data_IF_784175539892
#
_entry.id   IF_784175539892
#
_cell.length_a   1.000
_cell.length_b   1.000
_cell.length_c   1.000
_cell.angle_alpha   90.00
_cell.angle_beta   90.00
_cell.angle_gamma   90.00
#
_symmetry.space_group_name_H-M   'P 1'
#
loop_
_entity.id
_entity.type
_entity.pdbx_description
1 polymer ?
#
# COMPACT_ATOMS: atom_id res chain seq x y z
N UNK A 1 -1.98 -6.83 -37.66
CA UNK A 1 -0.95 -6.24 -37.33
C UNK A 1 -1.22 -5.48 -35.99
N UNK A 2 -1.08 -6.10 -34.84
CA UNK A 2 -1.43 -5.60 -33.51
C UNK A 2 0.14 -5.70 -32.92
N UNK A 3 1.03 -5.10 -32.95
CA UNK A 3 2.39 -4.68 -32.06
C UNK A 3 2.24 -2.92 -32.17
N UNK A 4 1.94 -2.23 -31.62
CA UNK A 4 2.00 -1.16 -31.17
C UNK A 4 1.54 -0.59 -29.95
N UNK A 5 0.46 -1.84 -29.31
CA UNK A 5 -0.11 -1.23 -27.93
C UNK A 5 1.28 -1.77 -27.09
N UNK A 6 1.59 -3.31 -27.01
CA UNK A 6 2.32 -3.39 -25.56
C UNK A 6 3.35 -2.79 -25.28
N UNK A 7 3.93 -2.27 -26.26
CA UNK A 7 5.31 -1.71 -26.32
C UNK A 7 5.63 -0.05 -25.22
N UNK A 8 4.68 0.45 -25.35
CA UNK A 8 4.22 1.35 -24.70
C UNK A 8 3.87 1.43 -23.49
N UNK A 9 2.94 0.17 -23.34
CA UNK A 9 2.79 -0.10 -21.78
C UNK A 9 4.02 -0.43 -20.72
N UNK A 10 4.98 -1.10 -21.92
CA UNK A 10 5.86 -1.84 -20.80
C UNK A 10 7.28 -0.53 -20.61
N UNK A 11 6.98 0.20 -21.66
CA UNK A 11 7.93 1.28 -21.54
C UNK A 11 7.50 2.43 -20.25
N UNK A 12 6.19 2.97 -20.07
CA UNK A 12 5.76 3.46 -18.95
C UNK A 12 5.37 2.54 -17.94
N UNK A 13 5.59 1.31 -17.61
CA UNK A 13 5.98 0.22 -16.51
C UNK A 13 7.52 0.48 -15.82
N UNK A 14 8.45 0.20 -17.04
CA UNK A 14 10.18 0.16 -16.15
C UNK A 14 9.92 1.68 -15.93
N UNK A 15 9.35 2.96 -16.51
CA UNK A 15 9.66 4.62 -16.09
C UNK A 15 9.20 4.53 -14.79
N UNK A 16 7.83 4.24 -14.25
CA UNK A 16 7.00 4.16 -13.35
C UNK A 16 7.26 3.44 -12.30
N UNK A 17 8.12 2.20 -12.40
CA UNK A 17 8.95 1.64 -11.22
C UNK A 17 10.38 2.43 -11.06
N UNK A 18 11.28 2.75 -12.16
CA UNK A 18 12.22 3.71 -11.62
C UNK A 18 11.68 4.91 -10.84
N UNK A 19 10.82 5.80 -11.62
CA UNK A 19 10.12 6.76 -10.54
C UNK A 19 10.43 6.63 -8.99
N UNK A 20 10.83 5.70 -8.43
CA UNK A 20 10.03 5.47 -6.64
C UNK A 20 9.10 6.39 -6.48
N UNK A 21 8.40 7.32 -7.10
CA UNK A 21 7.27 8.09 -7.29
C UNK A 21 6.01 7.73 -7.69
N UNK A 22 5.34 6.82 -6.80
CA UNK A 22 3.83 6.75 -7.28
C UNK A 22 3.28 7.14 -6.64
N UNK A 23 2.71 8.16 -6.91
CA UNK A 23 2.03 9.46 -6.19
C UNK A 23 0.74 9.48 -5.77
N UNK A 24 0.19 9.41 -4.80
CA UNK A 24 -1.55 9.52 -4.47
C UNK A 24 -2.31 10.30 -5.08
N UNK A 25 -2.74 9.85 -5.77
CA UNK A 25 -4.20 10.52 -6.42
C UNK A 25 -5.24 10.69 -5.67
N UNK A 26 -5.87 11.99 -5.76
CA UNK A 26 -6.91 11.85 -4.42
C UNK A 26 -7.79 11.06 -4.77
N UNK A 27 -8.13 9.84 -5.41
CA UNK A 27 -8.88 8.72 -5.26
C UNK A 27 -8.17 7.48 -5.44
N UNK A 28 -6.81 7.31 -4.81
CA UNK A 28 -6.03 5.85 -4.80
C UNK A 28 -5.74 5.11 -5.40
N UNK A 29 -6.37 5.30 -6.69
CA UNK A 29 -6.61 3.61 -7.43
C UNK A 29 -5.35 2.71 -7.41
N UNK A 30 -4.42 3.13 -7.94
CA UNK A 30 -2.73 2.27 -7.46
C UNK A 30 -2.17 2.60 -6.25
N UNK A 31 -1.65 1.93 -5.61
CA UNK A 31 -0.11 2.36 -4.58
C UNK A 31 0.79 0.97 -5.06
N UNK A 32 1.91 1.95 -4.60
CA UNK A 32 3.64 1.45 -4.86
C UNK A 32 4.10 1.04 -3.22
N UNK A 33 4.30 -0.36 -3.11
CA UNK A 33 4.96 -0.25 -1.70
C UNK A 33 5.95 -1.22 -1.83
N UNK A 34 7.35 -1.33 -1.22
CA UNK A 34 8.60 -1.72 -1.24
C UNK A 34 8.38 -2.02 0.46
N UNK A 35 8.26 -3.55 0.73
CA UNK A 35 8.52 -4.31 2.03
C UNK A 35 9.60 -4.49 2.57
N UNK A 36 9.97 -5.27 3.90
CA UNK A 36 11.33 -4.62 4.60
C UNK A 36 12.52 -5.85 3.72
N UNK A 37 11.86 -6.64 2.61
CA UNK A 37 12.76 -7.93 1.86
C UNK A 37 12.95 -7.21 0.59
N UNK A 38 12.68 -5.80 0.61
CA UNK A 38 12.95 -5.29 -1.37
C UNK A 38 11.71 -6.01 -2.08
N UNK A 39 11.05 -6.39 -1.41
CA UNK A 39 9.89 -6.80 -2.92
C UNK A 39 8.87 -5.59 -3.00
N UNK A 40 8.94 -5.18 -4.33
CA UNK A 40 7.86 -4.09 -4.40
C UNK A 40 6.71 -4.48 -5.11
N UNK A 41 5.59 -4.03 -4.78
CA UNK A 41 4.14 -4.03 -4.22
C UNK A 41 3.51 -2.72 -5.41
N UNK A 42 2.67 -3.25 -6.93
CA UNK A 42 1.68 -2.52 -7.32
C UNK A 42 0.28 -2.89 -7.12
N UNK A 43 -0.34 -2.21 -6.34
CA UNK A 43 -2.15 -2.47 -6.02
C UNK A 43 -3.05 -1.67 -6.57
N UNK A 44 -4.26 -2.33 -6.68
CA UNK A 44 -5.34 -1.44 -7.27
C UNK A 44 -6.16 -1.30 -5.95
N UNK A 45 -6.22 0.08 -5.57
CA UNK A 45 -6.89 0.42 -3.98
C UNK A 45 -8.31 0.52 -4.67
N UNK A 46 -8.61 1.01 -5.56
CA UNK A 46 -9.84 1.57 -6.19
C UNK A 46 -10.85 0.33 -6.25
N UNK A 47 -10.26 -1.20 -6.90
CA UNK A 47 -10.72 -1.87 -6.59
C UNK A 47 -10.85 -3.00 -5.09
N UNK A 48 -10.24 -2.66 -4.59
CA UNK A 48 -9.94 -3.07 -3.18
C UNK A 48 -11.29 -2.34 -2.42
N UNK A 49 -11.07 -1.26 -2.91
CA UNK A 49 -12.43 -0.06 -1.81
C UNK A 49 -13.81 -0.63 -2.64
N UNK A 50 -14.21 -1.26 -4.03
CA UNK A 50 -15.01 -1.87 -4.72
C UNK A 50 -15.32 -3.51 -4.00
N UNK A 51 -14.34 -3.53 -3.66
CA UNK A 51 -14.72 -5.06 -3.21
C UNK A 51 -15.33 -5.30 -1.40
N UNK A 52 -14.87 -3.76 -1.16
CA UNK A 52 -15.03 -3.95 0.38
C UNK A 52 -16.77 -2.95 0.35
N UNK A 53 -16.62 -2.44 -0.58
CA UNK A 53 -18.14 -1.60 -0.52
C UNK A 53 -19.37 -3.00 -0.96
N UNK A 54 -19.24 -3.75 -2.04
CA UNK A 54 -19.79 -4.40 -2.56
C UNK A 54 -20.02 -5.63 -1.94
N UNK A 55 -19.19 -6.15 -1.00
CA UNK A 55 -19.13 -7.40 -0.30
C UNK A 55 -19.84 -7.03 1.38
N UNK A 56 -19.82 -5.79 1.69
CA UNK A 56 -20.55 -5.52 2.76
C UNK A 56 -19.60 -6.05 4.11
N UNK A 57 -18.33 -5.89 3.97
CA UNK A 57 -17.69 -6.84 4.61
C UNK A 57 -17.45 -5.97 6.16
N UNK A 58 -17.64 -7.07 7.19
CA UNK A 58 -17.88 -6.12 8.71
C UNK A 58 -16.46 -5.51 8.70
N UNK A 59 -16.17 -4.04 9.60
CA UNK A 59 -15.20 -3.77 9.83
C UNK A 59 -14.66 -4.24 11.35
N UNK A 60 -13.25 -3.98 11.29
CA UNK A 60 -12.31 -4.84 12.44
C UNK A 60 -11.22 -4.25 12.70
N UNK A 61 -10.65 -4.03 13.96
CA UNK A 61 -10.02 -2.95 14.23
C UNK A 61 -8.61 -3.27 13.61
N UNK A 62 -7.78 -2.83 13.26
CA UNK A 62 -6.21 -2.39 13.06
C UNK A 62 -5.84 -1.88 14.22
N UNK A 63 -4.98 -2.95 15.00
CA UNK A 63 -4.25 -3.15 16.06
C UNK A 63 -2.68 -2.83 15.80
N UNK A 64 -2.13 -1.06 16.44
CA UNK A 64 -1.51 -0.39 15.30
C UNK A 64 0.23 -1.08 16.17
N UNK A 65 -0.28 -1.97 17.48
CA UNK A 65 1.31 -2.37 17.94
C UNK A 65 0.95 -3.63 17.32
N UNK A 66 0.25 -4.47 16.92
CA UNK A 66 0.79 -6.07 16.47
C UNK A 66 1.85 -5.73 15.00
N UNK A 67 1.58 -4.11 14.28
CA UNK A 67 2.11 -4.51 13.60
C UNK A 67 3.73 -3.31 13.80
N UNK A 68 4.22 -2.96 14.86
CA UNK A 68 5.09 -2.40 15.02
C UNK A 68 5.27 -0.66 14.46
N UNK A 69 4.00 -0.55 14.12
CA UNK A 69 3.68 0.56 13.74
C UNK A 69 3.76 2.50 14.67
N UNK A 70 5.01 2.87 14.36
CA UNK A 70 5.39 4.24 15.28
C UNK A 70 5.67 5.22 14.28
N UNK A 71 5.73 6.19 14.79
CA UNK A 71 6.01 8.01 14.29
C UNK A 71 7.40 7.96 13.30
N UNK A 72 7.94 6.82 13.79
CA UNK A 72 9.75 7.44 13.09
C UNK A 72 9.51 6.38 11.56
N UNK A 73 9.20 5.25 11.78
CA UNK A 73 8.66 4.25 11.12
C UNK A 73 7.69 4.69 9.92
N UNK A 74 6.36 5.18 10.33
CA UNK A 74 5.93 6.40 9.07
C UNK A 74 6.48 7.05 8.84
N UNK A 75 7.64 8.17 9.38
CA UNK A 75 8.71 9.02 8.50
C UNK A 75 9.72 8.57 7.72
N UNK A 76 10.59 7.34 7.86
CA UNK A 76 11.06 6.49 7.16
C UNK A 76 10.26 6.29 6.02
N UNK A 77 9.12 5.88 6.21
CA UNK A 77 7.81 5.13 4.71
C UNK A 77 7.72 6.32 3.98
N UNK A 78 7.72 7.84 4.40
CA UNK A 78 7.21 8.82 4.07
C UNK A 78 7.98 9.95 4.34
N UNK A 79 9.69 9.98 4.21
CA UNK A 79 10.23 11.11 4.56
C UNK A 79 9.77 12.03 3.70
N UNK A 80 9.22 12.32 2.70
CA UNK A 80 8.50 13.38 2.08
C UNK A 80 6.67 13.98 2.62
N UNK A 81 6.21 13.56 3.55
CA UNK A 81 5.01 13.15 3.87
C UNK A 81 4.54 14.85 4.85
N UNK A 82 3.27 15.59 4.44
CA UNK A 82 2.91 16.75 4.69
C UNK A 82 2.50 16.14 6.18
N UNK A 83 2.93 16.80 7.04
CA UNK A 83 2.29 16.05 8.62
C UNK A 83 1.22 17.10 8.96
N UNK A 84 1.30 18.53 8.23
CA UNK A 84 0.18 19.26 8.72
C UNK A 84 -0.78 18.51 8.12
N UNK A 85 -1.22 18.10 6.86
CA UNK A 85 -2.26 17.65 6.35
C UNK A 85 -2.38 16.35 6.97
N UNK A 86 -1.54 15.42 7.21
CA UNK A 86 -1.77 14.43 8.44
C UNK A 86 -2.50 14.20 9.44
N UNK A 87 -1.91 15.72 10.43
CA UNK A 87 -3.29 15.42 11.37
C UNK A 87 -4.49 16.39 10.76
N UNK A 88 -5.00 16.95 10.08
CA UNK A 88 -6.01 17.06 9.25
C UNK A 88 -6.65 15.78 8.87
N UNK A 89 -6.32 14.50 8.61
CA UNK A 89 -7.33 13.30 8.22
C UNK A 89 -7.95 13.03 9.60
N UNK A 90 -9.20 12.55 8.78
CA UNK A 90 -10.19 11.67 9.69
C UNK A 90 -9.48 10.05 10.16
N UNK A 91 -9.73 9.93 11.11
CA UNK A 91 -9.14 8.49 12.11
C UNK A 91 -10.50 7.77 12.33
N UNK A 92 -11.56 8.21 11.89
CA UNK A 92 -12.83 7.19 11.81
C UNK A 92 -13.17 7.08 10.19
N UNK A 93 -12.39 7.13 9.46
CA UNK A 93 -12.41 6.32 7.78
C UNK A 93 -11.67 4.75 7.89
N UNK A 94 -12.60 4.10 7.57
CA UNK A 94 -11.96 2.89 7.81
C UNK A 94 -10.22 2.87 6.90
N UNK A 95 -9.48 1.60 7.30
CA UNK A 95 -8.07 1.23 6.70
C UNK A 95 -8.91 0.21 5.87
N UNK A 96 -8.02 0.01 4.56
CA UNK A 96 -8.08 -1.28 3.77
C UNK A 96 -7.01 -2.24 3.71
N UNK A 97 -6.75 -2.93 4.12
CA UNK A 97 -5.48 -4.01 5.00
C UNK A 97 -6.10 -5.24 3.89
N UNK A 98 -4.66 -5.88 3.48
CA UNK A 98 -4.90 -6.85 2.69
C UNK A 98 -3.67 -8.11 3.63
N UNK A 99 -3.83 -9.16 3.40
CA UNK A 99 -3.05 -9.91 3.72
C UNK A 99 -2.54 -10.90 2.28
N UNK A 100 -1.09 -11.30 2.19
CA UNK A 100 -0.88 -11.78 1.43
C UNK A 100 0.18 -13.08 1.93
N UNK A 101 -0.31 -14.23 1.90
CA UNK A 101 0.43 -15.11 2.72
C UNK A 101 1.08 -14.70 3.91
N UNK A 102 1.99 -14.16 4.14
CA UNK A 102 2.42 -14.51 5.67
C UNK A 102 2.75 -12.62 6.07
N UNK A 103 2.21 -11.88 5.09
CA UNK A 103 2.40 -10.64 4.92
C UNK A 103 0.74 -9.88 5.08
N UNK A 104 0.98 -8.94 6.30
CA UNK A 104 -0.19 -7.52 5.98
C UNK A 104 0.71 -6.61 5.12
N UNK A 105 -0.44 -5.87 4.59
CA UNK A 105 -0.27 -4.56 4.02
C UNK A 105 -1.35 -3.78 4.20
N UNK A 106 -1.47 -2.85 4.52
CA UNK A 106 -2.04 -1.36 4.51
C UNK A 106 -2.11 -0.56 3.41
N UNK A 107 -3.80 -0.74 2.48
CA UNK A 107 -3.21 -0.20 1.33
C UNK A 107 -4.19 1.22 1.26
N UNK A 108 -3.62 2.07 2.25
CA UNK A 108 -4.43 3.37 2.32
C UNK A 108 -3.63 4.25 3.26
N UNK A 109 -3.95 5.26 3.53
CA UNK A 109 -3.30 6.85 3.62
C UNK A 109 -2.37 6.57 5.18
N UNK A 110 -1.41 6.25 4.95
CA UNK A 110 -0.09 6.32 5.46
C UNK A 110 -0.17 7.61 6.48
N UNK A 111 -0.40 8.78 6.16
CA UNK A 111 -0.97 10.07 7.29
C UNK A 111 -2.06 10.10 8.71
N UNK A 112 -2.79 8.26 7.81
CA UNK A 112 -3.95 8.60 8.87
C UNK A 112 -3.17 7.85 10.21
N UNK A 113 -2.32 6.90 9.46
CA UNK A 113 -1.18 5.88 10.66
C UNK A 113 -0.32 6.94 11.50
N UNK A 114 0.01 7.85 10.77
CA UNK A 114 0.90 8.85 11.53
C UNK A 114 0.33 9.69 12.22
N UNK A 115 -0.95 10.15 11.87
CA UNK A 115 -1.83 10.97 12.94
C UNK A 115 -2.10 10.36 14.21
N UNK A 116 -2.92 8.79 13.64
CA UNK A 116 -2.82 7.59 14.68
C UNK A 116 -1.83 7.42 16.14
N UNK A 117 -0.58 7.76 16.01
CA UNK A 117 1.09 6.73 16.64
C UNK A 117 0.94 8.04 17.26
N UNK A 118 0.75 9.76 16.53
CA UNK A 118 1.14 10.66 17.14
C UNK A 118 -0.03 11.52 18.13
N UNK A 119 -1.44 10.77 17.85
CA UNK A 119 -2.27 11.01 18.99
C UNK A 119 -2.38 9.74 20.21
N UNK A 120 -1.49 8.43 20.22
CA UNK A 120 -1.56 7.65 21.05
C UNK A 120 -3.30 7.29 20.80
N UNK A 121 -3.27 6.83 19.40
CA UNK A 121 -4.39 5.70 19.24
C UNK A 121 -4.36 4.78 19.13
N UNK A 122 -4.81 3.53 19.63
CA UNK A 122 -4.20 2.34 19.58
C UNK A 122 -4.78 1.10 18.15
N UNK A 123 -6.04 1.92 17.79
CA UNK A 123 -6.83 0.74 17.06
C UNK A 123 -7.62 1.97 15.96
N UNK A 124 -7.64 1.54 14.50
CA UNK A 124 -8.18 1.96 13.71
C UNK A 124 -8.87 1.36 13.32
N UNK A 125 -10.37 2.05 12.92
CA UNK A 125 -11.51 1.20 11.80
C UNK A 125 -10.89 0.36 10.48
N UNK A 126 -10.78 -0.77 10.19
CA UNK A 126 -10.61 -1.10 9.13
C UNK A 126 -11.07 -2.54 8.53
N UNK A 127 -11.17 -2.28 7.05
CA UNK A 127 -11.80 -3.47 6.15
C UNK A 127 -10.43 -5.07 5.81
N UNK A 128 -10.96 -5.65 6.28
CA UNK A 128 -9.79 -7.00 5.86
C UNK A 128 -9.46 -7.75 4.70
N UNK A 129 -9.22 -7.59 3.34
CA UNK A 129 -9.37 -8.00 2.38
C UNK A 129 -8.76 -9.70 2.70
N UNK A 130 -9.24 -10.69 2.41
CA UNK A 130 -9.38 -12.61 2.02
C UNK A 130 -7.87 -12.21 1.28
N UNK A 131 -7.26 -13.58 1.55
CA UNK A 131 -6.14 -13.73 0.64
C UNK A 131 -6.11 -13.59 -1.07
N UNK A 132 -7.48 -13.88 -1.53
CA UNK A 132 -8.29 -13.99 -2.69
C UNK A 132 -8.05 -12.75 -3.17
N UNK A 133 -9.30 -11.91 -2.31
CA UNK A 133 -9.62 -10.75 -2.85
C UNK A 133 -8.17 -9.46 -2.82
N UNK A 134 -7.29 -9.75 -2.08
CA UNK A 134 -6.04 -9.06 -2.10
C UNK A 134 -4.92 -9.18 -2.95
N UNK A 135 -5.21 -10.88 -3.75
CA UNK A 135 -4.66 -11.46 -4.76
C UNK A 135 -5.13 -10.58 -6.08
N UNK A 136 -6.30 -10.93 -5.89
CA UNK A 136 -7.40 -9.73 -7.20
C UNK A 136 -7.05 -8.25 -7.36
N UNK A 137 -6.45 -7.86 -5.96
CA UNK A 137 -6.31 -6.40 -6.09
C UNK A 137 -4.59 -5.98 -6.60
N UNK A 138 -3.76 -7.15 -6.74
CA UNK A 138 -2.22 -7.00 -7.36
C UNK A 138 -2.49 -7.12 -8.57
N UNK A 139 -1.57 -5.52 -8.80
CA UNK A 139 -1.54 -5.19 -10.31
C UNK A 139 -0.21 -6.04 -10.69
N UNK A 140 1.44 -5.95 -9.82
CA UNK A 140 2.20 -6.61 -10.26
C UNK A 140 3.37 -6.57 -8.71
N UNK A 141 3.83 -7.67 -8.55
CA UNK A 141 4.47 -7.86 -7.81
C UNK A 141 6.21 -7.64 -8.67
N UNK A 142 7.26 -7.19 -7.91
CA UNK A 142 8.52 -7.51 -7.96
C UNK A 142 9.50 -8.40 -6.72
N UNK A 143 9.40 -9.56 -7.07
CA UNK A 143 10.92 -9.79 -6.14
C UNK A 143 11.80 -9.05 -5.82
N UNK A 144 12.64 -8.97 -4.45
CA UNK A 144 14.09 -7.92 -4.71
C UNK A 144 14.69 -8.85 -5.58
N UNK A 145 15.59 -8.19 -6.65
CA UNK A 145 17.04 -8.30 -7.18
C UNK A 145 17.94 -9.31 -6.36
N UNK A 146 17.70 -10.70 -6.74
CA UNK A 146 18.71 -11.02 -6.31
C UNK A 146 20.24 -10.71 -6.60
N UNK A 147 20.43 -10.04 -6.61
CA UNK A 147 22.54 -10.14 -7.22
C UNK A 147 22.88 -10.88 -6.95
N UNK A 148 23.02 -11.88 -8.18
CA UNK A 148 23.52 -12.42 -8.41
C UNK A 148 25.24 -12.00 -8.09
N UNK A 149 25.30 -12.98 -7.39
CA UNK A 149 27.04 -13.14 -6.73
C UNK A 149 27.79 -13.08 -7.93
N UNK A 150 28.59 -11.84 -8.31
CA UNK A 150 29.31 -11.58 -8.89
C UNK A 150 30.98 -13.08 -8.40
N UNK A 151 30.15 -14.05 -8.45
CA UNK A 151 31.41 -15.37 -8.31
C UNK A 151 32.27 -15.62 -9.61
N UNK A 152 33.09 -14.98 -10.01
CA UNK A 152 34.33 -15.55 -10.66
C UNK A 152 34.57 -14.83 -11.32
#
# INVERSE_FOLDING_TARGET
>A
MKEGTALHEATDREALIASKTLEYGAFGDVILREDLFGHTYLWNVGHAAHIVTTSKRPESPLVLADYSITEELCRQWRPDMDEGRAMSLDLTVPHIVATLEDRTVILCCWMRLFRAVREGVLELPAYWLSVEDAEGCLVFHLAPEQSEGGDS
#
